data_IF_292851771104
#
_entry.id   IF_292851771104
#
_cell.length_a   1.000
_cell.length_b   1.000
_cell.length_c   1.000
_cell.angle_alpha   90.00
_cell.angle_beta   90.00
_cell.angle_gamma   90.00
#
_symmetry.space_group_name_H-M   'P 1'
#
loop_
_entity.id
_entity.type
_entity.pdbx_description
1 polymer ?
#
# COMPACT_ATOMS: atom_id res chain seq x y z
N UNK A 1 10.91 -10.46 3.56
CA UNK A 1 11.15 -8.65 3.46
C UNK A 1 11.06 -8.00 4.47
N UNK A 2 12.22 -7.14 3.75
CA UNK A 2 12.74 -5.88 3.98
C UNK A 2 11.52 -4.75 4.22
N UNK A 3 11.45 -4.00 5.21
CA UNK A 3 10.58 -3.17 5.03
C UNK A 3 11.03 -1.64 5.22
N UNK A 4 10.84 -1.54 3.68
CA UNK A 4 12.28 -0.17 3.00
C UNK A 4 11.63 1.21 3.69
N UNK A 5 10.11 1.30 3.83
CA UNK A 5 9.73 2.97 3.96
C UNK A 5 9.87 2.81 5.64
N UNK A 6 10.69 2.13 6.71
CA UNK A 6 11.22 2.98 7.54
C UNK A 6 12.69 3.80 7.42
N UNK A 7 13.41 3.77 5.76
CA UNK A 7 14.50 4.85 6.20
C UNK A 7 14.02 6.06 5.96
N UNK A 8 12.41 6.49 5.89
CA UNK A 8 12.19 7.43 6.17
C UNK A 8 11.73 7.96 7.48
N UNK A 9 11.65 7.51 8.39
CA UNK A 9 11.34 7.77 10.23
C UNK A 9 12.79 9.06 9.93
N UNK A 10 13.73 9.50 9.68
CA UNK A 10 14.10 10.40 10.01
C UNK A 10 14.39 11.69 9.03
N UNK A 11 13.09 11.56 8.20
CA UNK A 11 12.59 12.40 6.89
C UNK A 11 12.54 11.81 5.73
N UNK A 12 11.67 12.24 4.33
CA UNK A 12 11.67 11.43 3.34
C UNK A 12 13.20 11.51 2.30
N UNK A 13 13.15 9.83 1.87
CA UNK A 13 14.24 9.79 1.36
C UNK A 13 14.33 9.63 -0.08
N UNK A 14 14.77 10.38 -1.03
CA UNK A 14 14.19 10.51 -2.03
C UNK A 14 14.68 9.20 -2.95
N UNK A 15 16.30 8.72 -2.55
CA UNK A 15 16.26 7.15 -3.40
C UNK A 15 14.96 6.09 -2.55
N UNK A 16 14.61 5.63 -1.50
CA UNK A 16 13.58 5.25 -1.67
C UNK A 16 12.45 5.76 -2.33
N UNK A 17 12.12 6.74 -2.20
CA UNK A 17 11.14 7.47 -3.24
C UNK A 17 10.76 7.41 -4.73
N UNK A 18 12.25 7.14 -5.36
CA UNK A 18 12.26 7.50 -6.78
C UNK A 18 12.49 5.95 -7.41
N UNK A 19 12.98 5.31 -6.33
CA UNK A 19 13.49 4.10 -7.07
C UNK A 19 13.13 2.82 -6.51
N UNK A 20 12.68 2.90 -5.12
CA UNK A 20 12.25 1.55 -4.32
C UNK A 20 10.74 1.30 -4.26
N UNK A 21 10.11 2.46 -3.79
CA UNK A 21 8.93 2.30 -3.62
C UNK A 21 8.34 2.61 -5.02
N UNK A 22 8.19 2.57 -6.03
CA UNK A 22 7.72 2.73 -7.73
C UNK A 22 8.03 0.66 -7.95
N UNK A 23 8.99 0.27 -7.69
CA UNK A 23 9.22 -1.48 -8.08
C UNK A 23 8.98 -2.24 -7.11
N UNK A 24 8.81 -1.77 -5.64
CA UNK A 24 7.64 -2.58 -4.81
C UNK A 24 6.51 -2.57 -5.20
N UNK A 25 5.34 -1.46 -5.58
CA UNK A 25 4.52 -1.22 -5.62
C UNK A 25 4.01 -2.42 -7.30
N UNK A 26 4.74 -1.69 -8.28
CA UNK A 26 4.78 -2.51 -9.56
C UNK A 26 4.88 -4.13 -8.96
N UNK A 27 5.54 -4.47 -8.33
CA UNK A 27 5.66 -6.39 -8.06
C UNK A 27 4.60 -6.49 -7.68
N UNK A 28 3.84 -5.70 -6.27
CA UNK A 28 3.01 -6.70 -5.56
C UNK A 28 1.60 -5.84 -6.35
N UNK A 29 1.16 -5.56 -7.45
CA UNK A 29 0.39 -4.62 -7.99
C UNK A 29 0.00 -6.41 -8.70
N UNK A 30 1.33 -6.91 -9.34
CA UNK A 30 1.05 -8.26 -10.21
C UNK A 30 0.30 -9.13 -9.42
N UNK A 31 0.64 -9.36 -8.22
CA UNK A 31 -0.31 -10.33 -7.25
C UNK A 31 -1.81 -10.18 -7.52
N UNK A 32 -1.94 -8.51 -6.97
CA UNK A 32 -3.47 -8.75 -6.67
C UNK A 32 -4.09 -8.44 -8.17
N UNK A 33 -3.77 -8.33 -9.83
CA UNK A 33 -3.66 -8.66 -10.75
C UNK A 33 -3.75 -10.08 -11.43
N UNK A 34 -3.20 -10.66 -10.36
CA UNK A 34 -3.68 -12.52 -10.93
C UNK A 34 -4.53 -12.93 -10.53
N UNK A 35 -5.82 -13.00 -9.72
CA UNK A 35 -6.45 -13.16 -9.12
C UNK A 35 -7.88 -12.52 -9.22
N UNK A 36 -9.21 -12.52 -9.37
CA UNK A 36 -10.40 -11.78 -9.86
C UNK A 36 -10.50 -11.32 -7.87
N UNK A 37 -10.71 -10.73 -7.94
CA UNK A 37 -11.03 -10.13 -6.57
C UNK A 37 -10.64 -8.73 -6.01
N UNK A 38 -10.50 -8.19 -4.90
CA UNK A 38 -10.05 -6.54 -4.61
C UNK A 38 -8.45 -6.88 -3.30
N UNK A 39 -8.50 -8.40 -3.09
CA UNK A 39 -7.63 -8.59 -2.01
C UNK A 39 -6.21 -9.47 -2.69
N UNK A 40 -5.13 -9.38 -1.84
CA UNK A 40 -4.29 -10.58 -2.27
C UNK A 40 -4.67 -12.35 -2.57
N UNK A 41 -5.83 -12.74 -1.51
CA UNK A 41 -6.75 -13.83 -2.14
C UNK A 41 -7.98 -13.53 -2.62
N UNK A 42 -7.63 -12.67 -3.37
CA UNK A 42 -9.03 -12.43 -4.69
C UNK A 42 -10.27 -11.82 -3.54
N UNK A 43 -11.01 -12.49 -3.43
CA UNK A 43 -12.15 -12.21 -2.24
C UNK A 43 -12.20 -12.30 -1.24
N UNK A 44 -10.95 -12.82 -0.61
CA UNK A 44 -10.81 -12.89 0.89
C UNK A 44 -9.66 -11.78 1.43
N UNK A 45 -10.21 -11.43 2.70
CA UNK A 45 -8.91 -10.37 3.18
C UNK A 45 -8.35 -11.35 4.14
N UNK A 46 -6.99 -10.97 3.92
CA UNK A 46 -5.63 -11.89 4.36
C UNK A 46 -4.87 -10.82 5.20
N UNK A 47 -3.49 -11.51 6.11
CA UNK A 47 -2.75 -10.42 6.98
C UNK A 47 -2.05 -9.54 6.15
N UNK A 48 -1.71 -10.40 5.49
CA UNK A 48 -1.05 -9.37 3.94
C UNK A 48 -1.33 -8.40 2.83
N UNK A 49 -2.58 -8.12 3.29
CA UNK A 49 -3.44 -6.63 2.84
C UNK A 49 -3.41 -5.79 3.95
N UNK A 50 -3.75 -6.05 4.96
CA UNK A 50 -2.84 -5.09 6.09
C UNK A 50 -1.43 -4.39 5.79
N UNK A 51 -0.26 -5.46 5.72
CA UNK A 51 0.99 -5.06 5.23
C UNK A 51 1.13 -4.12 4.30
N UNK A 52 0.26 -4.44 3.03
CA UNK A 52 0.31 -3.54 1.86
C UNK A 52 -0.42 -2.27 2.36
N UNK A 53 -1.57 -2.43 3.01
CA UNK A 53 -2.02 -1.03 2.99
C UNK A 53 -1.47 0.13 4.04
N UNK A 54 -0.51 -1.00 5.41
CA UNK A 54 0.38 -0.22 5.49
C UNK A 54 1.60 0.76 5.35
N UNK A 55 2.29 -0.21 4.36
CA UNK A 55 3.29 0.57 3.81
C UNK A 55 2.63 1.62 2.97
N UNK A 56 1.38 1.86 1.73
CA UNK A 56 0.77 2.81 1.35
C UNK A 56 0.57 4.23 2.26
N UNK A 57 -0.20 3.82 2.91
CA UNK A 57 -0.63 4.74 4.12
C UNK A 57 0.83 5.36 5.19
N UNK A 58 2.14 4.41 5.06
CA UNK A 58 3.73 5.22 5.68
C UNK A 58 3.69 5.83 4.64
N UNK A 59 3.92 5.76 3.35
CA UNK A 59 4.54 6.25 2.26
C UNK A 59 3.90 7.44 1.96
N UNK A 60 2.42 7.29 2.14
CA UNK A 60 1.68 8.95 1.89
C UNK A 60 2.26 9.69 2.57
N UNK A 61 1.96 9.61 4.37
CA UNK A 61 2.47 10.14 5.82
C UNK A 61 3.74 10.44 5.33
N UNK A 62 4.78 10.10 5.04
CA UNK A 62 6.22 10.15 4.82
C UNK A 62 6.42 11.04 3.41
N UNK A 63 5.10 11.27 2.37
CA UNK A 63 5.57 11.80 1.27
C UNK A 63 6.51 11.34 0.30
N UNK A 64 6.67 9.97 0.45
CA UNK A 64 7.40 9.04 -0.23
C UNK A 64 6.26 7.82 -1.44
N UNK A 65 5.21 8.24 -1.28
CA UNK A 65 3.92 7.32 -2.11
C UNK A 65 4.70 7.84 -3.71
N UNK A 66 4.97 7.06 -4.55
CA UNK A 66 4.75 7.16 -5.61
C UNK A 66 3.36 8.33 -6.33
N UNK A 67 3.19 9.00 -7.07
CA UNK A 67 2.11 9.90 -7.53
C UNK A 67 1.18 9.12 -8.29
N UNK A 68 1.15 8.20 -8.79
CA UNK A 68 0.23 7.09 -9.10
C UNK A 68 0.20 5.57 -8.74
N UNK A 69 0.12 5.29 -7.70
CA UNK A 69 -0.48 3.53 -7.47
C UNK A 69 -1.20 2.95 -9.20
N UNK A 70 -0.49 1.46 -8.91
CA UNK A 70 -0.85 0.38 -9.85
C UNK A 70 -2.68 0.90 -9.70
N UNK A 71 -3.31 0.12 -11.12
CA UNK A 71 -4.92 0.26 -10.75
C UNK A 71 -5.47 -1.00 -9.80
N UNK A 72 -5.08 -2.05 -9.41
CA UNK A 72 -5.03 -3.11 -8.90
C UNK A 72 -5.26 -2.88 -7.32
N UNK A 73 -4.33 -1.87 -7.07
CA UNK A 73 -3.78 -1.75 -5.62
C UNK A 73 -4.66 -0.18 -4.67
N UNK A 74 -4.53 0.79 -6.35
CA UNK A 74 -5.97 1.64 -5.75
C UNK A 74 -7.44 1.29 -6.16
N UNK A 75 -7.64 -0.21 -6.24
CA UNK A 75 -8.83 -0.53 -6.09
C UNK A 75 -8.83 -0.95 -5.03
N UNK A 76 -8.11 -1.81 -4.52
CA UNK A 76 -7.72 -2.78 -3.45
C UNK A 76 -7.89 -1.62 -2.23
N UNK A 77 -7.03 -0.46 -2.24
CA UNK A 77 -6.76 0.73 -0.92
C UNK A 77 -8.37 1.10 -1.02
N UNK A 78 -8.99 1.60 -1.95
CA UNK A 78 -10.59 2.04 -1.50
C UNK A 78 -11.67 0.68 -1.25
N UNK A 79 -10.94 0.06 -1.78
CA UNK A 79 -12.14 -1.02 -0.79
C UNK A 79 -11.86 -1.91 0.78
N UNK A 80 -10.63 -1.34 1.07
CA UNK A 80 -9.55 -1.76 2.00
C UNK A 80 -9.93 -0.91 3.29
N UNK A 81 -10.02 0.69 3.00
CA UNK A 81 -10.52 1.87 3.57
C UNK A 81 -11.68 1.75 3.95
N UNK A 82 -12.65 1.06 3.00
CA UNK A 82 -14.40 1.44 2.99
C UNK A 82 -14.91 0.16 3.95
N UNK A 83 -13.96 -1.02 4.97
CA UNK A 83 -14.40 -1.33 5.55
C UNK A 83 -14.70 -0.93 6.63
N UNK A 84 -16.07 -0.97 7.64
CA UNK A 84 -16.58 -0.11 8.82
C UNK A 84 -14.84 0.21 9.88
N UNK A 85 -14.52 -1.26 10.34
CA UNK A 85 -13.64 -1.24 11.64
C UNK A 85 -12.27 -0.72 10.89
N UNK A 86 -12.09 -0.16 9.86
CA UNK A 86 -11.03 0.68 8.81
C UNK A 86 -10.66 2.08 8.84
N UNK A 87 -12.53 2.18 8.10
CA UNK A 87 -13.01 4.05 8.08
C UNK A 87 -12.95 5.02 9.09
N UNK A 88 -13.09 4.11 10.45
CA UNK A 88 -12.77 4.88 11.50
C UNK A 88 -12.00 5.25 12.39
N UNK A 89 -10.68 4.69 12.04
CA UNK A 89 -9.27 4.32 12.13
C UNK A 89 -8.70 5.46 11.51
N UNK A 90 -8.79 5.28 10.25
CA UNK A 90 -8.23 6.21 9.29
C UNK A 90 -8.70 7.53 9.28
N UNK A 91 -10.04 8.10 9.88
CA UNK A 91 -10.10 9.39 10.04
C UNK A 91 -9.41 10.07 10.96
N UNK A 92 -8.74 9.64 12.18
CA UNK A 92 -8.33 9.72 13.47
C UNK A 92 -6.67 10.31 12.99
N UNK A 93 -6.36 9.53 11.75
CA UNK A 93 -4.93 9.82 11.87
C UNK A 93 -4.59 11.16 10.44
#
# INVERSE_FOLDING_TARGET
MQVHWVTNLKGPNSEYKDKIAPQYYDLIARFYADHEGLYLLGHVVSYADFAVYVSIDNDARTGTLPATLPDSLARFKTAFEARPNIADYVKQG
#
